data_IF_427362692389
#
_entry.id   IF_427362692389
#
_cell.length_a   1.000
_cell.length_b   1.000
_cell.length_c   1.000
_cell.angle_alpha   90.00
_cell.angle_beta   90.00
_cell.angle_gamma   90.00
#
_symmetry.space_group_name_H-M   'P 1'
#
loop_
_entity.id
_entity.type
_entity.pdbx_description
1 polymer ?
#
# COMPACT_ATOMS: atom_id res chain seq x y z
N UNK A 1 2.79 10.96 -14.37
CA UNK A 1 2.99 9.95 -13.81
C UNK A 1 3.17 8.74 -14.69
N UNK A 2 3.66 8.01 -14.55
CA UNK A 2 3.92 6.85 -15.41
C UNK A 2 2.87 5.67 -14.66
N UNK A 3 1.76 4.98 -15.71
CA UNK A 3 0.96 4.24 -15.75
C UNK A 3 1.10 2.77 -15.92
N UNK A 4 0.08 1.96 -15.37
CA UNK A 4 0.10 0.60 -15.16
C UNK A 4 -0.72 0.22 -15.39
N UNK A 5 -0.84 -1.14 -16.68
CA UNK A 5 -1.81 -1.98 -17.18
C UNK A 5 -2.52 -3.35 -16.62
N UNK A 6 -3.39 -3.11 -15.98
CA UNK A 6 -3.86 -4.30 -15.13
C UNK A 6 -5.31 -4.57 -14.79
N UNK A 7 -5.41 -6.11 -15.30
CA UNK A 7 -6.50 -6.40 -15.97
C UNK A 7 -8.03 -5.85 -16.47
N UNK A 8 -7.33 -4.96 -17.37
CA UNK A 8 -7.69 -4.04 -18.24
C UNK A 8 -8.20 -2.53 -17.33
N UNK A 9 -7.26 -2.25 -16.53
CA UNK A 9 -7.38 -1.12 -15.54
C UNK A 9 -6.29 -0.37 -15.40
N UNK A 10 -6.32 1.40 -15.87
CA UNK A 10 -4.85 2.20 -16.03
C UNK A 10 -5.22 2.55 -14.91
N UNK A 11 -3.61 1.98 -14.55
CA UNK A 11 -3.85 2.66 -12.63
C UNK A 11 -2.39 3.39 -12.92
N UNK A 12 -1.95 4.82 -11.99
CA UNK A 12 -0.98 5.32 -11.55
C UNK A 12 0.01 4.61 -11.07
N UNK A 13 1.26 4.64 -11.46
CA UNK A 13 1.87 3.69 -10.65
C UNK A 13 3.10 3.72 -9.83
N UNK A 14 2.29 4.93 -9.18
CA UNK A 14 2.38 5.21 -7.30
C UNK A 14 0.77 5.36 -6.90
N UNK A 15 0.91 5.15 -6.02
CA UNK A 15 -0.42 4.78 -5.40
C UNK A 15 -0.57 5.97 -3.83
N UNK A 16 -1.27 6.55 -3.94
CA UNK A 16 -1.00 7.73 -2.60
C UNK A 16 -2.09 7.11 -1.69
N UNK A 17 -1.34 6.69 -0.11
CA UNK A 17 -1.82 5.89 0.82
C UNK A 17 -2.53 7.23 1.65
N UNK A 18 -3.49 7.29 2.29
CA UNK A 18 -4.51 8.51 2.70
C UNK A 18 -4.68 8.24 3.95
N UNK A 19 -4.04 6.97 5.16
CA UNK A 19 -4.59 6.51 5.98
C UNK A 19 -4.34 7.58 7.09
N UNK A 20 -3.51 8.83 7.27
CA UNK A 20 -3.42 9.69 7.99
C UNK A 20 -4.20 10.87 7.94
N UNK A 21 -4.90 11.28 6.49
CA UNK A 21 -5.78 12.24 6.46
C UNK A 21 -6.91 12.32 6.39
N UNK A 22 -7.61 13.31 7.21
CA UNK A 22 -9.03 13.38 8.34
C UNK A 22 -8.70 12.90 9.80
N UNK A 23 -7.65 12.23 10.05
CA UNK A 23 -7.51 12.13 11.80
C UNK A 23 -7.24 12.78 12.60
N UNK A 24 -6.80 14.09 12.14
CA UNK A 24 -6.56 15.49 12.84
C UNK A 24 -7.90 16.63 13.07
N UNK A 25 -8.91 15.88 12.24
CA UNK A 25 -10.23 16.72 11.79
C UNK A 25 -10.56 17.37 10.40
N UNK A 26 -11.60 17.23 10.24
CA UNK A 26 -12.54 17.42 8.81
C UNK A 26 -12.63 18.31 8.43
N UNK A 27 -11.68 19.40 9.06
CA UNK A 27 -12.30 21.12 8.67
C UNK A 27 -10.72 21.76 9.26
N UNK A 28 -11.01 23.09 8.70
CA UNK A 28 -9.76 24.18 9.02
C UNK A 28 -8.58 23.65 7.87
N UNK A 29 -7.15 23.74 9.26
CA UNK A 29 -5.82 23.67 8.39
C UNK A 29 -6.05 22.43 8.23
N UNK A 30 -6.05 21.01 9.20
CA UNK A 30 -5.77 19.76 8.81
C UNK A 30 -6.74 19.22 7.36
N UNK A 31 -7.94 19.75 7.39
CA UNK A 31 -8.52 19.27 5.59
C UNK A 31 -8.00 19.79 4.80
N UNK A 32 -7.39 21.18 5.35
CA UNK A 32 -6.69 22.24 3.56
C UNK A 32 -5.72 22.05 2.89
N UNK A 33 -4.49 20.96 4.92
CA UNK A 33 -3.44 20.24 4.27
C UNK A 33 -3.33 18.76 3.20
N UNK A 34 -4.84 18.47 4.08
CA UNK A 34 -4.74 17.01 3.07
C UNK A 34 -5.51 17.65 2.09
N UNK A 35 -6.23 17.93 1.26
CA UNK A 35 -6.18 18.44 0.26
C UNK A 35 -5.38 19.35 -0.75
N UNK A 36 -4.25 19.81 -0.27
CA UNK A 36 -3.49 20.22 -0.70
C UNK A 36 -2.19 19.27 -1.00
N UNK A 37 -2.60 18.13 -0.49
CA UNK A 37 -1.53 16.94 -0.80
C UNK A 37 -2.39 16.10 -1.90
N UNK A 38 -3.62 15.95 -2.09
CA UNK A 38 -4.18 15.47 -3.19
C UNK A 38 -4.47 16.59 -4.23
N UNK A 39 -4.76 17.58 -4.23
CA UNK A 39 -4.32 18.48 -5.23
C UNK A 39 -2.81 18.47 -6.18
N UNK A 40 -2.03 18.77 -5.62
CA UNK A 40 -0.52 18.36 -5.93
C UNK A 40 -0.64 16.69 -6.76
N UNK A 41 -1.17 15.63 -5.91
CA UNK A 41 -1.14 14.30 -6.72
C UNK A 41 -1.87 14.41 -7.66
N UNK A 42 -3.02 14.59 -7.78
CA UNK A 42 -3.92 15.00 -9.32
C UNK A 42 -3.02 15.84 -9.72
N UNK A 43 -2.70 17.38 -9.91
CA UNK A 43 -2.24 18.10 -10.88
C UNK A 43 -0.99 17.57 -11.51
N UNK A 44 0.24 16.23 -10.99
CA UNK A 44 0.88 15.54 -11.56
C UNK A 44 0.50 14.55 -12.17
N UNK A 45 -0.79 14.09 -12.36
CA UNK A 45 -1.69 12.92 -13.30
C UNK A 45 -1.60 11.65 -12.64
N UNK A 46 -1.52 11.91 -11.09
CA UNK A 46 -1.85 10.87 -9.43
C UNK A 46 -3.09 10.57 -9.69
N UNK A 47 -3.44 8.94 -10.02
CA UNK A 47 -5.17 8.80 -10.17
C UNK A 47 -5.32 7.64 -9.51
N UNK A 48 -4.47 7.39 -8.37
CA UNK A 48 -4.94 6.40 -7.52
C UNK A 48 -4.65 6.27 -6.54
N UNK A 49 -5.55 6.44 -5.52
CA UNK A 49 -5.46 6.45 -4.07
C UNK A 49 -5.79 5.22 -3.06
N UNK A 50 -5.40 5.10 -2.11
CA UNK A 50 -5.96 3.65 -1.11
C UNK A 50 -6.03 4.91 -0.10
N UNK A 51 -7.42 4.29 0.51
CA UNK A 51 -7.81 4.43 1.67
C UNK A 51 -7.91 2.84 2.48
N UNK A 52 -8.83 3.38 3.92
CA UNK A 52 -10.06 1.77 4.41
C UNK A 52 -10.83 2.34 5.06
N UNK A 53 -12.08 2.06 5.22
CA UNK A 53 -13.13 2.17 5.70
C UNK A 53 -12.43 2.19 7.53
N UNK A 54 -11.33 1.81 8.29
CA UNK A 54 -10.84 1.96 9.10
C UNK A 54 -10.23 3.23 9.39
N UNK A 55 -9.63 3.37 8.75
CA UNK A 55 -8.77 4.78 8.68
C UNK A 55 -9.48 6.12 9.09
N UNK A 56 -8.80 6.73 10.06
CA UNK A 56 -9.19 7.69 10.65
C UNK A 56 -10.36 7.38 11.93
N UNK A 57 -10.76 6.19 12.70
CA UNK A 57 -11.46 5.84 14.05
C UNK A 57 -10.51 5.93 15.01
N UNK A 58 -9.14 6.16 14.83
CA UNK A 58 -8.21 6.23 16.10
C UNK A 58 -7.88 7.48 15.94
N UNK A 59 -8.60 8.58 15.35
CA UNK A 59 -8.39 10.27 15.06
C UNK A 59 -9.71 10.57 16.17
N UNK A 60 -9.58 11.92 16.04
CA UNK A 60 -10.73 12.63 16.97
C UNK A 60 -11.53 12.53 16.40
N UNK A 61 -12.16 12.44 15.78
CA UNK A 61 -13.84 12.18 14.84
C UNK A 61 -14.18 11.32 15.27
N UNK A 62 -13.49 9.84 15.83
CA UNK A 62 -13.35 8.33 15.52
C UNK A 62 -14.57 7.57 14.64
N UNK A 63 -14.49 8.35 13.41
CA UNK A 63 -15.09 7.78 11.90
C UNK A 63 -14.27 7.54 11.42
N UNK A 64 -14.77 6.79 10.08
CA UNK A 64 -13.57 6.70 8.49
C UNK A 64 -13.12 7.64 7.91
N UNK A 65 -12.75 8.92 9.00
CA UNK A 65 -11.99 9.95 8.38
C UNK A 65 -11.86 10.50 7.10
N UNK A 66 -10.45 9.45 6.78
CA UNK A 66 -10.15 9.05 5.69
C UNK A 66 -11.06 9.17 4.45
N UNK A 67 -11.75 8.33 4.68
CA UNK A 67 -12.47 8.10 3.33
C UNK A 67 -13.70 9.54 3.07
N UNK A 68 -13.91 9.52 4.39
CA UNK A 68 -14.93 11.28 3.88
C UNK A 68 -13.98 12.08 3.66
N UNK A 69 -12.81 12.27 4.23
CA UNK A 69 -11.87 13.68 3.76
C UNK A 69 -11.69 13.32 1.72
N UNK A 70 -11.37 12.22 1.50
CA UNK A 70 -11.28 11.91 -0.23
C UNK A 70 -12.50 12.75 -0.40
N UNK A 71 -13.92 11.92 0.34
CA UNK A 71 -15.06 12.05 -0.77
C UNK A 71 -15.52 13.70 -0.61
N UNK A 72 -14.90 14.31 0.49
CA UNK A 72 -15.08 16.06 0.38
C UNK A 72 -14.33 16.87 -0.67
N UNK A 73 -12.78 16.14 -1.04
CA UNK A 73 -11.93 16.47 -2.12
C UNK A 73 -12.73 16.18 -3.21
N UNK A 74 -13.28 15.21 -3.61
CA UNK A 74 -13.90 14.74 -4.96
C UNK A 74 -14.83 15.58 -5.13
N UNK A 75 -16.07 15.62 -4.14
CA UNK A 75 -17.23 16.71 -4.75
C UNK A 75 -16.48 18.00 -4.81
N UNK A 76 -15.76 18.88 -3.81
CA UNK A 76 -15.17 20.25 -3.71
C UNK A 76 -14.47 20.54 -5.10
N UNK A 77 -13.72 19.53 -5.32
CA UNK A 77 -13.16 19.52 -6.85
C UNK A 77 -13.74 19.05 -8.17
N UNK A 78 -15.13 18.71 -8.19
CA UNK A 78 -15.83 18.11 -9.16
C UNK A 78 -14.93 17.00 -10.25
N UNK A 79 -14.10 15.96 -9.13
CA UNK A 79 -13.34 15.05 -10.12
C UNK A 79 -14.18 13.76 -9.76
N UNK A 80 -14.15 13.16 -11.06
CA UNK A 80 -14.77 11.97 -11.02
C UNK A 80 -13.90 10.63 -11.61
N UNK A 81 -12.90 11.05 -11.96
CA UNK A 81 -11.45 9.94 -12.64
C UNK A 81 -10.85 9.12 -11.78
N UNK A 82 -10.91 9.55 -10.24
CA UNK A 82 -9.91 8.69 -9.64
C UNK A 82 -10.31 7.37 -9.36
N UNK A 83 -9.53 5.95 -9.06
CA UNK A 83 -9.39 4.74 -8.84
C UNK A 83 -8.62 5.15 -7.30
N UNK A 84 -9.98 4.60 -6.51
CA UNK A 84 -9.99 4.05 -5.44
C UNK A 84 -10.16 2.69 -4.76
N UNK A 85 -8.92 2.29 -4.14
CA UNK A 85 -9.03 1.42 -3.21
C UNK A 85 -9.21 1.22 -2.18
N UNK A 86 -10.51 1.33 -1.40
CA UNK A 86 -10.95 0.47 0.22
C UNK A 86 -11.01 -0.21 0.59
N UNK A 87 -10.89 -0.63 1.71
CA UNK A 87 -10.82 -1.86 2.67
C UNK A 87 -12.18 -2.10 3.64
N UNK A 88 -12.28 -3.01 4.00
CA UNK A 88 -13.34 -3.55 4.91
C UNK A 88 -12.81 -4.48 5.70
N UNK A 89 -13.91 -4.62 6.69
CA UNK A 89 -13.47 -6.18 7.70
C UNK A 89 -12.08 -5.99 8.34
N UNK A 90 -11.47 -4.67 8.75
CA UNK A 90 -10.70 -4.80 10.20
C UNK A 90 -11.35 -4.58 11.27
N UNK A 91 -11.00 -5.40 12.64
CA UNK A 91 -11.40 -4.76 13.75
C UNK A 91 -11.62 -3.34 14.17
N UNK A 92 -12.74 -3.21 14.44
CA UNK A 92 -12.86 -2.12 15.64
C UNK A 92 -11.80 -1.64 16.52
N UNK A 93 -11.65 -0.46 17.16
CA UNK A 93 -11.15 0.14 17.86
C UNK A 93 -11.34 -0.50 19.16
N UNK A 94 -12.60 -0.41 19.75
CA UNK A 94 -13.13 -0.96 20.87
C UNK A 94 -13.60 -2.76 21.17
N UNK A 95 -12.89 -3.09 19.84
CA UNK A 95 -12.90 -4.48 19.46
C UNK A 95 -11.73 -5.46 18.82
N UNK A 96 -10.80 -5.42 19.46
CA UNK A 96 -9.56 -5.59 18.75
C UNK A 96 -9.42 -7.40 18.32
N UNK A 97 -10.33 -8.23 19.68
CA UNK A 97 -10.14 -9.17 19.14
C UNK A 97 -10.85 -9.93 18.48
N UNK A 98 -11.94 -9.25 17.72
CA UNK A 98 -13.22 -9.81 17.19
C UNK A 98 -13.41 -9.51 15.67
N UNK A 99 -12.67 -10.90 14.52
CA UNK A 99 -12.71 -11.11 13.63
C UNK A 99 -14.12 -10.57 13.00
N UNK A 100 -13.97 -9.67 12.03
CA UNK A 100 -15.13 -9.24 11.33
C UNK A 100 -15.56 -9.55 9.65
N UNK A 101 -14.31 -10.59 9.42
CA UNK A 101 -14.34 -11.06 8.13
C UNK A 101 -15.47 -12.08 7.84
N UNK A 102 -16.55 -11.74 7.66
CA UNK A 102 -18.33 -11.94 7.09
C UNK A 102 -18.51 -10.91 6.38
N UNK A 103 -19.76 -11.67 5.95
CA UNK A 103 -20.42 -11.01 4.73
C UNK A 103 -21.31 -9.52 5.21
N UNK A 104 -21.63 -9.70 6.73
CA UNK A 104 -22.66 -8.84 7.21
C UNK A 104 -21.49 -7.47 7.33
N UNK A 105 -20.36 -7.49 7.90
CA UNK A 105 -19.48 -6.57 8.49
C UNK A 105 -19.05 -6.14 6.95
N UNK A 106 -19.05 -7.35 5.90
CA UNK A 106 -17.98 -6.44 5.10
C UNK A 106 -18.88 -5.77 4.18
N UNK A 107 -20.77 -6.27 4.26
CA UNK A 107 -21.30 -5.30 3.44
C UNK A 107 -22.22 -3.58 3.84
N UNK A 108 -21.67 -3.70 5.60
CA UNK A 108 -21.79 -2.74 6.01
C UNK A 108 -20.64 -1.99 5.92
N UNK A 109 -19.85 -1.89 5.91
CA UNK A 109 -18.30 -1.01 5.86
C UNK A 109 -18.83 -0.74 4.71
N UNK A 110 -19.17 -1.98 3.29
CA UNK A 110 -19.42 -1.16 2.06
C UNK A 110 -20.19 0.07 1.88
N UNK A 111 -21.37 0.26 2.37
CA UNK A 111 -22.53 0.85 2.51
C UNK A 111 -22.13 1.48 3.16
N UNK A 112 -20.85 2.17 4.53
CA UNK A 112 -20.71 3.41 4.90
C UNK A 112 -19.50 4.06 3.54
N UNK A 113 -18.22 3.02 3.01
CA UNK A 113 -17.47 3.91 2.81
C UNK A 113 -18.25 4.24 1.08
N UNK A 114 -19.10 3.84 0.68
CA UNK A 114 -19.55 4.54 -0.96
C UNK A 114 -20.54 5.90 -0.48
N UNK A 115 -20.77 5.76 0.76
CA UNK A 115 -21.86 6.92 1.08
C UNK A 115 -20.56 8.29 1.72
N UNK A 116 -19.66 7.81 1.93
CA UNK A 116 -18.15 8.89 3.10
C UNK A 116 -17.63 9.20 1.56
N UNK A 117 -17.31 8.40 0.51
CA UNK A 117 -16.37 8.96 -0.29
C UNK A 117 -17.28 9.36 -1.47
N UNK A 118 -19.04 9.64 -1.70
CA UNK A 118 -19.68 10.13 -2.44
C UNK A 118 -19.52 9.07 -4.16
N UNK A 119 -19.43 7.49 -3.36
CA UNK A 119 -19.08 6.92 -4.97
C UNK A 119 -20.08 5.53 -4.90
N UNK A 120 -20.83 5.64 -5.84
CA UNK A 120 -21.72 4.61 -6.66
C UNK A 120 -20.98 2.92 -7.00
N UNK A 121 -19.86 3.01 -7.26
CA UNK A 121 -19.35 1.67 -6.95
C UNK A 121 -17.76 2.38 -6.84
N UNK A 122 -16.96 1.46 -5.73
CA UNK A 122 -15.87 1.51 -5.41
C UNK A 122 -14.80 0.50 -6.14
N UNK A 123 -13.78 1.03 -7.00
CA UNK A 123 -13.14 0.95 -8.15
C UNK A 123 -12.46 -0.86 -7.62
N UNK A 124 -11.78 -1.17 -6.51
CA UNK A 124 -11.06 -1.54 -5.94
C UNK A 124 -11.47 -2.23 -4.56
N UNK A 125 -12.00 -2.75 -3.87
CA UNK A 125 -12.39 -3.21 -2.50
C UNK A 125 -11.67 -3.84 -2.02
N UNK A 126 -11.02 -4.28 -0.54
CA UNK A 126 -9.85 -5.43 -0.40
C UNK A 126 -10.63 -5.78 1.14
N UNK A 127 -10.66 -7.03 1.64
CA UNK A 127 -10.77 -7.67 2.66
C UNK A 127 -9.26 -7.07 3.27
N UNK A 128 -9.20 -6.48 4.60
CA UNK A 128 -8.19 -5.78 5.21
C UNK A 128 -7.39 -6.79 6.40
N UNK A 129 -7.98 -7.91 6.54
CA UNK A 129 -7.76 -8.69 7.44
C UNK A 129 -7.88 -10.11 6.79
N UNK A 130 -7.34 -11.79 7.48
CA UNK A 130 -7.77 -12.62 6.94
C UNK A 130 -8.46 -13.35 8.12
N UNK A 131 -9.12 -14.19 8.22
CA UNK A 131 -9.73 -15.01 8.97
C UNK A 131 -9.57 -16.22 8.94
N UNK A 132 -8.57 -16.48 9.35
CA UNK A 132 -7.95 -18.35 8.83
C UNK A 132 -8.89 -19.41 9.55
N UNK A 133 -9.72 -19.48 10.28
CA UNK A 133 -10.40 -20.07 10.66
C UNK A 133 -11.87 -20.14 9.74
N UNK A 134 -12.26 -19.24 9.10
CA UNK A 134 -12.84 -19.18 7.77
C UNK A 134 -12.69 -19.59 6.05
N UNK A 135 -13.02 -20.95 5.96
CA UNK A 135 -13.24 -21.36 4.41
C UNK A 135 -13.29 -20.31 3.79
N UNK A 136 -12.22 -20.68 2.59
CA UNK A 136 -11.25 -19.22 1.34
C UNK A 136 -12.96 -18.84 0.80
N UNK A 137 -13.23 -20.16 0.40
CA UNK A 137 -14.74 -20.12 -0.47
C UNK A 137 -15.89 -19.36 0.25
N UNK A 138 -16.18 -19.29 1.04
CA UNK A 138 -17.28 -18.75 1.95
C UNK A 138 -16.59 -17.24 1.71
N UNK A 139 -15.52 -16.50 1.97
CA UNK A 139 -14.95 -15.75 2.37
C UNK A 139 -14.88 -14.95 0.38
N UNK A 140 -14.49 -16.15 -0.58
CA UNK A 140 -14.27 -15.26 -1.86
C UNK A 140 -16.45 -15.27 -2.22
N UNK A 141 -17.01 -15.93 -2.02
CA UNK A 141 -18.63 -15.89 -2.48
C UNK A 141 -19.11 -14.54 -2.47
N UNK A 142 -18.76 -14.24 -0.67
CA UNK A 142 -19.43 -12.80 -0.65
C UNK A 142 -18.66 -11.73 -1.45
N UNK A 143 -17.15 -11.75 -1.51
CA UNK A 143 -16.56 -10.86 -2.81
C UNK A 143 -16.85 -10.69 -3.90
N UNK A 144 -17.52 -12.25 -4.44
CA UNK A 144 -18.08 -12.47 -5.48
C UNK A 144 -19.41 -11.50 -5.61
N UNK A 145 -20.42 -11.70 -4.67
CA UNK A 145 -21.55 -11.13 -4.45
C UNK A 145 -21.58 -9.60 -4.90
N UNK A 146 -20.12 -9.24 -3.83
CA UNK A 146 -20.32 -7.55 -3.93
C UNK A 146 -20.17 -6.78 -5.30
N UNK A 147 -19.29 -7.94 -6.18
CA UNK A 147 -18.83 -7.48 -7.59
C UNK A 147 -19.69 -7.25 -8.06
N UNK A 148 -20.80 -8.59 -8.47
CA UNK A 148 -22.07 -9.11 -8.96
C UNK A 148 -23.23 -8.29 -8.75
N UNK A 149 -22.81 -7.08 -7.71
CA UNK A 149 -24.20 -6.36 -7.52
C UNK A 149 -23.55 -5.36 -8.23
N UNK A 150 -22.66 -4.91 -8.99
CA UNK A 150 -22.09 -3.64 -9.17
C UNK A 150 -21.50 -2.48 -7.82
N UNK A 151 -21.54 -2.82 -7.07
CA UNK A 151 -21.56 -1.90 -5.87
C UNK A 151 -19.93 -1.96 -5.55
N UNK A 152 -19.40 -3.22 -6.16
CA UNK A 152 -17.20 -2.47 -6.40
C UNK A 152 -16.87 -3.46 -7.24
N UNK A 153 -15.98 -2.85 -8.19
CA UNK A 153 -15.02 -3.26 -9.51
C UNK A 153 -14.35 -4.71 -9.69
N UNK A 154 -13.70 -4.56 -8.39
CA UNK A 154 -12.98 -5.50 -7.85
C UNK A 154 -13.07 -6.18 -6.75
N UNK A 155 -12.83 -7.52 -6.23
CA UNK A 155 -11.94 -7.57 -4.29
C UNK A 155 -11.11 -7.78 -4.57
N UNK A 156 -9.94 -7.60 -3.53
CA UNK A 156 -8.83 -8.34 -3.05
C UNK A 156 -8.40 -8.57 -2.07
N UNK A 157 -7.42 -8.83 -1.87
CA UNK A 157 -7.07 -9.18 -0.22
C UNK A 157 -5.69 -8.54 0.24
N UNK A 158 -5.66 -7.98 1.50
CA UNK A 158 -4.66 -7.22 2.43
C UNK A 158 -4.51 -8.07 3.34
N UNK A 159 -3.01 -8.87 3.84
CA UNK A 159 -2.58 -9.55 5.22
C UNK A 159 -2.47 -10.79 4.81
N UNK A 160 -3.26 -11.02 3.60
CA UNK A 160 -2.98 -13.23 3.55
C UNK A 160 -2.11 -13.78 2.98
N UNK A 161 -1.93 -14.46 2.97
CA UNK A 161 -0.51 -15.57 3.43
C UNK A 161 -0.83 -16.58 1.84
N UNK A 162 0.01 -16.87 1.16
CA UNK A 162 0.83 -17.33 0.01
C UNK A 162 -0.74 -18.55 0.01
N UNK A 163 -0.51 -19.23 0.97
CA UNK A 163 -1.87 -20.88 0.95
C UNK A 163 -3.23 -20.32 0.79
N UNK A 164 -3.54 -19.16 1.52
CA UNK A 164 -5.23 -18.66 1.34
C UNK A 164 -5.20 -17.78 -0.07
N UNK A 165 -4.34 -17.03 -0.34
CA UNK A 165 -4.10 -16.60 -1.81
C UNK A 165 -4.15 -17.77 -2.99
N UNK A 166 -3.40 -18.48 -3.14
CA UNK A 166 -3.61 -19.69 -3.65
C UNK A 166 -4.67 -20.46 -3.63
N UNK A 167 -5.22 -20.55 -2.40
CA UNK A 167 -6.86 -21.46 -2.47
C UNK A 167 -8.00 -20.67 -2.95
N UNK A 168 -7.91 -19.33 -2.75
CA UNK A 168 -8.67 -18.20 -3.44
C UNK A 168 -8.81 -18.28 -4.93
N UNK A 169 -7.55 -17.94 -5.89
CA UNK A 169 -7.17 -17.82 -6.96
C UNK A 169 -7.80 -19.23 -7.71
N UNK A 170 -7.60 -20.68 -6.92
CA UNK A 170 -7.96 -22.01 -7.48
C UNK A 170 -9.41 -22.36 -7.38
N UNK A 171 -10.14 -21.64 -6.32
CA UNK A 171 -11.52 -21.37 -6.41
C UNK A 171 -12.18 -20.90 -7.28
N UNK A 172 -11.36 -19.22 -8.04
CA UNK A 172 -12.01 -18.57 -8.73
C UNK A 172 -11.46 -19.21 -10.14
N UNK A 173 -10.81 -19.62 -10.57
CA UNK A 173 -10.21 -20.14 -11.78
C UNK A 173 -10.44 -19.65 -12.65
N UNK A 174 -11.28 -19.43 -14.06
CA UNK A 174 -10.78 -19.06 -15.20
C UNK A 174 -11.84 -17.05 -15.00
N UNK A 175 -12.34 -17.16 -14.01
CA UNK A 175 -13.00 -15.76 -13.81
C UNK A 175 -12.26 -14.66 -12.97
N UNK A 176 -10.91 -15.51 -11.89
CA UNK A 176 -10.02 -14.78 -11.19
C UNK A 176 -9.78 -13.62 -11.86
N UNK A 177 -9.08 -13.13 -12.97
CA UNK A 177 -9.10 -11.57 -13.74
C UNK A 177 -10.53 -10.72 -13.71
N UNK A 178 -11.32 -11.43 -13.47
CA UNK A 178 -12.96 -10.64 -13.76
C UNK A 178 -13.26 -10.20 -11.95
N UNK A 179 -12.91 -10.81 -11.45
CA UNK A 179 -13.32 -10.13 -9.91
C UNK A 179 -11.74 -10.31 -8.93
N UNK A 180 -10.86 -10.57 -9.13
CA UNK A 180 -9.77 -10.37 -8.42
C UNK A 180 -8.68 -9.00 -8.50
N UNK A 181 -8.93 -8.44 -7.99
CA UNK A 181 -7.46 -7.04 -8.52
C UNK A 181 -6.13 -7.24 -8.02
N UNK A 182 -6.07 -8.11 -6.77
CA UNK A 182 -4.79 -8.03 -6.46
C UNK A 182 -4.36 -8.11 -4.93
N UNK A 183 -3.72 -7.94 -4.43
CA UNK A 183 -2.77 -8.15 -2.82
C UNK A 183 -2.38 -6.69 -2.40
N UNK A 184 -2.67 -6.69 -1.24
CA UNK A 184 -2.13 -5.77 -0.44
C UNK A 184 -1.13 -5.73 1.11
N UNK A 185 -0.10 -6.63 0.88
CA UNK A 185 0.50 -6.73 2.14
C UNK A 185 2.04 -5.54 2.14
N UNK A 186 2.12 -6.38 3.86
CA UNK A 186 3.60 -5.49 3.81
C UNK A 186 5.18 -5.69 3.17
N UNK A 187 5.24 -4.53 2.37
CA UNK A 187 6.82 -4.88 1.61
C UNK A 187 7.53 -3.58 1.44
N UNK A 188 8.95 -3.80 1.43
CA UNK A 188 9.63 -2.86 1.26
C UNK A 188 11.27 -2.98 1.06
N UNK A 189 11.67 -2.57 0.46
CA UNK A 189 13.39 -2.82 0.37
C UNK A 189 14.42 -3.08 1.91
N UNK A 190 13.91 -2.65 2.90
CA UNK A 190 14.18 -2.45 3.88
C UNK A 190 13.96 -3.77 4.80
N UNK A 191 12.70 -3.96 4.73
CA UNK A 191 12.36 -5.48 5.15
C UNK A 191 12.67 -6.68 4.39
N UNK A 192 12.57 -6.74 2.62
CA UNK A 192 13.34 -7.66 2.00
C UNK A 192 13.96 -7.96 2.61
N UNK A 193 15.27 -7.24 3.10
CA UNK A 193 16.72 -7.32 3.41
C UNK A 193 16.93 -7.77 4.60
N UNK A 194 15.69 -7.65 5.58
CA UNK A 194 15.70 -7.90 7.26
C UNK A 194 16.20 -9.06 7.73
N UNK A 195 15.78 -10.54 6.62
CA UNK A 195 15.56 -11.63 7.05
C UNK A 195 14.22 -11.62 8.03
N UNK A 196 14.21 -12.57 8.71
CA UNK A 196 13.22 -13.15 9.56
C UNK A 196 12.40 -11.73 9.93
N UNK A 197 11.13 -11.10 9.71
CA UNK A 197 10.41 -10.18 10.37
C UNK A 197 9.16 -11.23 11.24
N UNK A 198 9.08 -10.06 12.39
CA UNK A 198 7.61 -11.23 13.21
C UNK A 198 6.64 -9.54 13.22
N UNK A 199 5.82 -9.51 12.22
CA UNK A 199 4.73 -8.48 11.87
C UNK A 199 3.97 -8.24 13.27
N UNK A 200 3.30 -7.54 13.12
CA UNK A 200 2.12 -6.86 14.40
C UNK A 200 1.28 -7.90 14.15
N UNK A 201 0.63 -8.01 15.31
CA UNK A 201 -0.80 -9.11 15.26
C UNK A 201 -1.47 -8.71 13.85
N UNK A 202 -1.59 -9.94 13.38
CA UNK A 202 -3.05 -10.25 11.64
C UNK A 202 -2.25 -9.23 10.81
N UNK A 203 -0.50 -8.71 10.89
CA UNK A 203 -0.35 -8.35 9.58
C UNK A 203 0.82 -9.65 8.77
N UNK A 204 0.85 -9.45 7.84
CA UNK A 204 1.26 -10.48 6.97
C UNK A 204 2.30 -9.54 5.68
N UNK A 205 3.84 -9.89 6.34
CA UNK A 205 4.69 -9.26 4.57
C UNK A 205 4.20 -10.40 3.77
N UNK A 206 5.07 -9.39 2.28
CA UNK A 206 5.06 -10.08 0.89
C UNK A 206 6.31 -10.92 1.05
N UNK A 207 6.12 -12.53 1.51
CA UNK A 207 7.47 -13.24 1.50
C UNK A 207 7.99 -13.83 0.05
N UNK A 208 8.88 -13.64 0.05
CA UNK A 208 9.49 -14.52 -1.49
C UNK A 208 8.89 -15.03 -2.54
N UNK A 209 8.27 -16.55 -1.70
CA UNK A 209 7.37 -17.29 -2.13
C UNK A 209 6.21 -16.56 -2.76
N UNK A 210 5.82 -15.78 -2.05
CA UNK A 210 4.68 -15.49 -2.43
C UNK A 210 4.69 -14.32 -3.67
N UNK A 211 5.49 -13.57 -3.12
CA UNK A 211 5.86 -12.38 -4.56
C UNK A 211 6.05 -13.00 -5.81
N UNK A 212 6.89 -14.22 -5.91
CA UNK A 212 6.93 -15.22 -6.70
C UNK A 212 6.15 -15.81 -7.54
N UNK A 213 4.74 -15.92 -6.76
CA UNK A 213 3.66 -16.96 -6.96
C UNK A 213 2.97 -15.71 -7.47
N UNK A 214 2.90 -14.43 -7.18
CA UNK A 214 2.40 -13.32 -7.93
C UNK A 214 2.95 -12.69 -9.24
N UNK A 215 4.07 -13.14 -9.05
CA UNK A 215 4.12 -12.93 -10.57
C UNK A 215 4.01 -13.68 -11.93
N UNK A 216 4.19 -15.25 -11.22
CA UNK A 216 3.56 -16.30 -11.79
C UNK A 216 2.53 -15.99 -12.61
N UNK A 217 1.21 -15.67 -11.60
CA UNK A 217 0.07 -15.38 -11.60
C UNK A 217 -1.11 -14.48 -12.37
N UNK A 218 0.47 -13.14 -12.49
CA UNK A 218 0.44 -11.90 -12.88
C UNK A 218 -0.93 -10.85 -11.73
N UNK A 219 -0.98 -11.59 -10.89
CA UNK A 219 -1.38 -11.15 -9.38
C UNK A 219 -0.83 -9.33 -9.16
N UNK A 220 -1.66 -7.93 -9.46
CA UNK A 220 -0.90 -7.02 -8.59
C UNK A 220 -0.53 -7.03 -7.23
N UNK A 221 0.27 -6.25 -7.09
CA UNK A 221 0.75 -6.25 -5.70
C UNK A 221 0.60 -4.68 -5.09
N UNK A 222 -0.10 -4.54 -3.98
CA UNK A 222 0.03 -3.32 -3.64
C UNK A 222 0.41 -2.84 -2.23
N UNK A 223 1.88 -2.78 -1.94
CA UNK A 223 2.31 -3.09 -0.72
C UNK A 223 2.45 -1.68 -0.10
N UNK A 224 1.77 -1.88 1.26
CA UNK A 224 1.53 -1.21 2.14
C UNK A 224 3.03 -0.87 2.85
N UNK A 225 3.43 0.41 3.36
CA UNK A 225 4.81 0.49 4.20
C UNK A 225 5.87 0.41 3.57
N UNK A 226 5.69 0.77 2.00
CA UNK A 226 6.33 0.57 0.73
C UNK A 226 7.80 1.24 0.78
N UNK A 227 8.03 2.46 1.85
CA UNK A 227 9.17 2.93 2.00
C UNK A 227 9.89 2.58 3.16
N UNK A 228 9.20 1.66 4.12
CA UNK A 228 9.65 1.36 5.29
C UNK A 228 9.72 2.68 6.28
N UNK A 229 8.72 3.59 6.03
CA UNK A 229 8.46 4.76 7.01
C UNK A 229 10.17 5.69 6.81
N UNK A 230 10.61 5.89 5.38
CA UNK A 230 11.64 6.19 5.39
C UNK A 230 12.94 5.79 6.11
N UNK A 231 13.23 4.48 6.39
CA UNK A 231 14.28 4.09 7.71
C UNK A 231 15.26 4.79 7.04
N UNK A 232 16.12 4.18 5.66
CA UNK A 232 17.74 4.75 5.30
C UNK A 232 17.63 5.92 5.33
N UNK A 233 16.67 7.45 5.24
CA UNK A 233 16.96 8.25 5.49
C UNK A 233 16.81 8.68 6.74
N UNK A 234 16.26 8.00 7.65
CA UNK A 234 16.26 8.16 9.23
C UNK A 234 17.68 7.83 9.84
N UNK A 235 18.51 6.83 9.03
CA UNK A 235 19.92 6.10 9.51
C UNK A 235 20.79 7.38 9.26
N UNK A 236 21.11 8.65 8.21
CA UNK A 236 21.41 9.72 8.17
C UNK A 236 21.47 10.27 9.27
N UNK A 237 20.22 10.86 9.70
CA UNK A 237 20.01 11.39 11.33
C UNK A 237 19.74 11.01 12.51
N UNK A 238 20.09 9.91 12.64
CA UNK A 238 21.11 8.88 13.53
C UNK A 238 22.24 8.90 13.61
N UNK A 239 22.75 9.56 12.90
CA UNK A 239 24.59 9.40 12.20
C UNK A 239 25.28 7.86 12.01
N UNK A 240 24.32 7.02 11.47
CA UNK A 240 24.87 5.71 11.52
C UNK A 240 25.46 5.78 9.47
N UNK A 241 26.41 5.22 9.97
CA UNK A 241 27.66 5.29 9.28
C UNK A 241 27.86 3.51 8.54
N UNK A 242 28.61 3.09 7.31
CA UNK A 242 29.11 1.81 7.10
C UNK A 242 30.53 1.82 6.80
N UNK A 243 31.21 0.80 8.10
CA UNK A 243 32.52 0.81 8.26
C UNK A 243 33.06 0.21 7.46
N UNK A 244 34.47 0.54 7.34
CA UNK A 244 35.43 -0.66 6.21
C UNK A 244 34.97 -1.86 6.06
N UNK A 245 34.47 -2.59 7.21
CA UNK A 245 34.20 -3.93 7.12
C UNK A 245 32.45 -3.77 5.81
N UNK A 246 32.33 -2.77 5.77
CA UNK A 246 30.96 -2.95 4.62
C UNK A 246 29.94 -2.96 6.10
N UNK A 247 30.09 -2.94 7.33
CA UNK A 247 28.64 -3.09 8.12
C UNK A 247 28.56 -1.82 8.60
N UNK A 248 27.16 -1.76 9.21
CA UNK A 248 26.69 -0.52 10.13
C UNK A 248 27.44 0.27 11.41
N UNK A 249 27.90 1.26 11.24
CA UNK A 249 28.80 2.07 12.70
C UNK A 249 27.19 2.96 12.93
N UNK A 250 26.97 2.28 14.12
CA UNK A 250 25.68 3.16 14.79
C UNK A 250 24.86 2.52 15.30
N UNK A 251 23.55 2.97 15.92
CA UNK A 251 22.59 2.43 16.22
C UNK A 251 21.71 3.19 15.20
N UNK A 252 20.57 2.53 14.67
CA UNK A 252 19.27 3.10 14.27
C UNK A 252 18.22 3.26 15.34
N UNK A 253 17.30 4.42 15.72
CA UNK A 253 16.19 4.75 16.81
C UNK A 253 14.79 3.80 16.23
N UNK A 254 14.49 3.48 14.63
CA UNK A 254 13.63 3.02 14.43
C UNK A 254 14.62 1.57 13.69
N UNK A 255 13.38 0.45 13.87
CA UNK A 255 13.71 -0.92 14.17
C UNK A 255 15.40 -1.21 13.65
N UNK A 256 15.73 -1.27 14.69
CA UNK A 256 17.26 -1.65 14.89
C UNK A 256 17.79 -2.85 14.04
N UNK A 257 16.67 -3.85 14.15
CA UNK A 257 16.89 -5.18 13.84
C UNK A 257 16.74 -5.33 12.22
N UNK A 258 16.49 -4.02 11.56
CA UNK A 258 16.94 -3.87 10.23
C UNK A 258 18.01 -3.37 10.14
N UNK A 259 18.93 -3.40 10.65
CA UNK A 259 20.45 -3.40 10.49
C UNK A 259 21.51 -4.67 10.48
N UNK A 260 20.95 -5.54 9.04
CA UNK A 260 21.90 -6.23 8.24
C UNK A 260 22.68 -6.13 7.85
N UNK A 261 23.67 -7.08 7.13
CA UNK A 261 24.52 -6.24 6.32
C UNK A 261 24.17 -6.32 4.67
N UNK A 262 23.50 -7.25 4.36
CA UNK A 262 22.52 -6.98 3.45
C UNK A 262 21.46 -5.05 3.09
N UNK A 263 20.85 -4.78 4.42
CA UNK A 263 20.48 -3.30 4.62
C UNK A 263 21.63 -2.45 4.56
N UNK A 264 23.00 -2.70 5.30
CA UNK A 264 24.24 -2.01 4.99
C UNK A 264 24.17 -2.01 3.55
N UNK A 265 24.42 -2.91 2.85
CA UNK A 265 24.92 -2.90 0.80
C UNK A 265 23.96 -1.98 0.52
N UNK A 266 22.43 -2.06 0.89
CA UNK A 266 21.37 -1.47 0.34
C UNK A 266 21.34 -0.05 0.67
N UNK A 267 21.62 0.84 1.28
CA UNK A 267 22.27 1.74 2.33
C UNK A 267 23.01 2.39 1.63
N UNK A 268 24.60 1.71 1.11
CA UNK A 268 26.04 2.39 0.18
C UNK A 268 25.35 2.62 -1.10
N UNK A 269 24.49 1.66 -1.67
CA UNK A 269 23.99 2.00 -3.15
C UNK A 269 23.12 3.12 -3.00
N UNK A 270 22.16 3.23 -2.02
CA UNK A 270 21.15 4.31 -2.10
C UNK A 270 21.96 5.48 -1.71
N UNK A 271 22.82 5.94 -0.92
CA UNK A 271 23.53 6.81 -0.73
C UNK A 271 24.22 7.33 -1.98
N UNK A 272 24.95 6.32 -2.37
CA UNK A 272 25.55 6.64 -3.79
C UNK A 272 24.47 7.20 -4.98
N UNK A 273 23.47 6.56 -5.23
CA UNK A 273 22.42 7.23 -6.16
C UNK A 273 21.67 8.51 -5.30
N UNK A 274 21.26 8.61 -4.19
CA UNK A 274 20.99 10.22 -3.44
C UNK A 274 21.92 11.49 -3.97
N UNK A 275 23.41 10.84 -3.73
CA UNK A 275 24.42 11.86 -4.10
C UNK A 275 24.44 11.72 -5.78
N UNK A 276 23.92 10.90 -6.39
CA UNK A 276 23.55 11.26 -8.09
C UNK A 276 22.87 12.41 -8.51
N UNK A 277 21.65 11.68 -7.73
CA UNK A 277 20.36 12.33 -8.38
C UNK A 277 19.94 12.71 -7.70
N UNK A 278 19.56 13.49 -6.60
CA UNK A 278 19.44 14.31 -5.64
C UNK A 278 18.23 13.67 -5.17
N UNK A 279 17.50 12.65 -5.31
CA UNK A 279 16.48 11.75 -4.83
C UNK A 279 16.30 11.45 -3.43
N UNK A 280 15.46 11.52 -2.46
CA UNK A 280 15.66 11.10 -1.23
C UNK A 280 15.67 9.06 -1.41
N UNK A 281 16.38 8.61 -0.35
CA UNK A 281 16.44 7.45 -0.05
C UNK A 281 15.22 6.48 -0.20
N UNK A 282 14.60 7.33 0.29
CA UNK A 282 12.71 7.23 0.62
C UNK A 282 12.20 6.61 -0.81
N UNK A 283 12.63 8.15 -1.58
CA UNK A 283 11.67 7.91 -3.19
C UNK A 283 12.59 6.83 -3.93
N UNK A 284 13.97 6.27 -4.00
CA UNK A 284 14.40 5.46 -4.62
C UNK A 284 14.30 4.15 -3.90
N UNK A 285 13.87 3.77 -2.66
CA UNK A 285 13.19 2.31 -2.14
C UNK A 285 11.59 2.37 -2.98
N UNK A 286 10.85 3.04 -2.80
CA UNK A 286 9.59 3.18 -3.87
C UNK A 286 9.80 2.76 -5.22
N UNK A 287 10.79 2.90 -5.82
CA UNK A 287 10.95 3.30 -7.14
C UNK A 287 11.46 1.78 -7.60
N UNK A 288 12.36 1.21 -6.63
CA UNK A 288 13.06 -0.15 -6.44
C UNK A 288 11.87 -1.06 -6.63
N UNK A 289 10.59 -0.92 -5.90
CA UNK A 289 9.58 -1.62 -5.63
C UNK A 289 8.79 -1.62 -6.95
N UNK A 290 8.56 -0.58 -7.38
CA UNK A 290 7.66 -0.06 -8.66
C UNK A 290 8.76 -0.72 -9.78
N UNK A 291 10.02 -0.95 -10.02
CA UNK A 291 11.01 -1.49 -11.00
C UNK A 291 10.65 -2.75 -10.72
N UNK A 292 10.05 -3.61 -10.33
CA UNK A 292 10.08 -5.20 -9.91
C UNK A 292 9.60 -5.73 -11.61
N UNK A 293 9.53 -6.96 -12.01
CA UNK A 293 8.78 -7.52 -13.74
C UNK A 293 7.83 -7.87 -13.44
N UNK A 294 7.73 -8.21 -11.83
CA UNK A 294 5.32 -8.17 -11.97
C UNK A 294 5.07 -6.70 -11.29
N UNK A 295 3.73 -7.25 -11.91
CA UNK A 295 3.09 -5.52 -11.58
C UNK A 295 2.88 -5.19 -10.01
N UNK A 296 3.73 -4.48 -9.28
CA UNK A 296 4.05 -3.70 -8.41
C UNK A 296 3.90 -2.12 -8.41
N UNK A 297 2.86 -1.90 -7.55
CA UNK A 297 2.66 -0.37 -6.93
C UNK A 297 2.38 -0.18 -5.87
N UNK A 298 3.70 0.72 -5.29
CA UNK A 298 3.93 0.79 -3.85
C UNK A 298 2.82 2.07 -3.55
N UNK A 299 2.31 1.65 -2.64
CA UNK A 299 0.97 2.59 -1.75
C UNK A 299 2.02 3.58 -0.71
N UNK A 300 2.54 4.76 -1.09
CA UNK A 300 3.42 6.12 -0.11
C UNK A 300 2.69 6.92 0.42
N UNK A 301 2.73 7.28 1.31
CA UNK A 301 2.03 8.87 1.69
C UNK A 301 3.21 9.47 2.36
N UNK A 302 2.90 10.62 1.85
CA UNK A 302 3.41 11.81 2.32
C UNK A 302 2.76 13.40 3.37
N UNK A 303 3.79 14.00 3.95
CA UNK A 303 3.43 14.54 5.32
C UNK A 303 2.88 16.38 4.30
N UNK A 304 3.67 16.52 3.12
CA UNK A 304 4.12 17.87 2.66
C UNK A 304 3.98 17.78 1.23
N UNK A 305 3.61 18.09 -0.13
CA UNK A 305 2.93 18.00 -1.10
C UNK A 305 4.20 18.54 -1.94
N UNK A 306 5.57 18.91 -1.45
CA UNK A 306 6.68 18.49 -2.20
C UNK A 306 7.50 17.34 -2.23
N UNK A 307 6.58 16.53 -1.67
CA UNK A 307 7.21 15.19 -1.47
C UNK A 307 7.26 14.55 -2.42
N UNK A 308 5.75 14.50 -3.35
CA UNK A 308 5.81 13.69 -4.32
C UNK A 308 6.26 13.97 -5.39
N UNK A 309 6.62 15.13 -5.41
CA UNK A 309 7.84 15.16 -7.02
C UNK A 309 9.18 14.67 -7.09
N UNK A 310 9.59 14.03 -5.53
CA UNK A 310 11.12 13.43 -5.47
C UNK A 310 10.13 12.10 -5.86
N UNK A 311 9.34 11.79 -5.22
CA UNK A 311 8.58 10.46 -6.10
C UNK A 311 8.98 10.21 -7.17
N UNK A 312 7.92 11.28 -7.79
CA UNK A 312 7.82 11.21 -9.46
C UNK A 312 9.27 11.11 -10.22
N UNK A 313 10.19 11.87 -9.63
CA UNK A 313 11.69 11.97 -10.15
C UNK A 313 11.99 10.54 -10.10
N UNK A 314 11.84 9.89 -8.83
CA UNK A 314 12.70 8.75 -8.78
C UNK A 314 12.05 7.58 -9.43
N UNK A 315 10.84 7.76 -9.81
CA UNK A 315 10.15 6.89 -10.95
C UNK A 315 10.52 6.85 -11.92
N UNK A 316 11.30 7.89 -12.46
CA UNK A 316 11.51 7.94 -13.73
C UNK A 316 12.73 7.80 -14.26
N UNK A 317 13.56 7.58 -12.36
CA UNK A 317 15.13 7.01 -13.03
C UNK A 317 14.65 5.18 -13.71
N UNK A 318 15.23 4.85 -14.80
CA UNK A 318 15.44 4.27 -15.88
C UNK A 318 16.78 3.18 -15.44
N UNK A 319 16.54 2.71 -13.82
CA UNK A 319 17.80 1.91 -13.39
C UNK A 319 16.63 0.59 -13.19
N UNK A 320 17.21 -0.36 -14.03
CA UNK A 320 16.82 -2.15 -13.41
C UNK A 320 17.87 -2.64 -12.85
N UNK A 321 19.07 -2.18 -13.08
CA UNK A 321 20.16 -3.10 -12.48
C UNK A 321 21.46 -2.37 -11.79
N UNK A 322 20.95 -1.81 -10.45
CA UNK A 322 21.55 -1.19 -9.45
C UNK A 322 22.22 -2.29 -8.24
N UNK A 323 21.59 -3.41 -8.16
CA UNK A 323 22.16 -4.58 -7.33
C UNK A 323 20.97 -4.19 -6.10
N UNK A 324 19.64 -3.33 -5.77
CA UNK A 324 18.98 -2.77 -4.67
C UNK A 324 18.81 -4.56 -4.12
N UNK A 325 18.31 -4.86 -3.09
CA UNK A 325 17.81 -5.90 -3.07
C UNK A 325 17.93 -7.40 -2.80
N UNK A 326 17.81 -8.40 -2.61
CA UNK A 326 18.02 -9.39 -2.26
C UNK A 326 16.75 -10.75 -3.02
N UNK A 327 16.19 -10.02 -3.72
CA UNK A 327 15.03 -10.90 -3.98
C UNK A 327 14.78 -10.56 -5.80
N UNK A 328 15.54 -11.81 -6.77
CA UNK A 328 14.93 -12.27 -7.98
C UNK A 328 14.12 -12.68 -8.18
N UNK A 329 13.00 -12.00 -8.47
CA UNK A 329 11.82 -12.54 -8.93
C UNK A 329 11.59 -12.43 -10.20
N UNK A 330 12.36 -13.44 -11.16
CA UNK A 330 12.48 -13.76 -12.41
C UNK A 330 11.48 -14.29 -13.13
#
# INVERSE_FOLDING_TARGET
MKTVLHNGRTLSGLCLGTASMGSEGLSGAPLQKAFAILDTYYEMGGRFLDTANVYGRWGVDHTNASEKCIGLWLSDRGITDMTITSKCCHYLPEAHDTSRVDRDSALADLAESRRSLGMEQIPIYLLHRDNRERDIRYIVDFCVEMVDSGKIGAFGFSNYRLDRVQAAIDYLGADRKRYFAGLSNEWSLAMESAGAYDPPDGMEPVTKPLARYCAEEDILILPFSAVAHGWFDKLIRDGVTIGADGRFVGSASYRPGWMTAENARNYRILQALHKETGCSMTALSAAYLAGKRQPVIPIVSVSRPEQLAEYAAAMELKRTDVGLGTWQID
#
